data_IF_357520410659
#
_entry.id   IF_357520410659
#
_cell.length_a   1.000
_cell.length_b   1.000
_cell.length_c   1.000
_cell.angle_alpha   90.00
_cell.angle_beta   90.00
_cell.angle_gamma   90.00
#
_symmetry.space_group_name_H-M   'P 1'
#
loop_
_entity.id
_entity.type
_entity.pdbx_description
1 polymer ?
#
# COMPACT_ATOMS: atom_id res chain seq x y z
N UNK A 1 -20.27 -7.74 -9.09
CA UNK A 1 -19.29 -9.35 -9.12
C UNK A 1 -19.49 -9.22 -7.70
N UNK A 2 -19.98 -10.93 -7.33
CA UNK A 2 -19.76 -11.44 -6.01
C UNK A 2 -18.25 -11.12 -5.23
N UNK A 3 -18.77 -10.40 -3.60
CA UNK A 3 -17.61 -10.66 -3.50
C UNK A 3 -16.73 -11.70 -2.33
N UNK A 4 -17.42 -12.85 -2.65
CA UNK A 4 -17.33 -13.84 -2.17
C UNK A 4 -16.02 -14.55 -2.49
N UNK A 5 -15.57 -14.07 -3.81
CA UNK A 5 -14.23 -14.54 -4.30
C UNK A 5 -13.04 -13.94 -4.37
N UNK A 6 -12.91 -12.30 -3.27
CA UNK A 6 -12.21 -12.04 -3.19
C UNK A 6 -10.95 -12.57 -2.39
N UNK A 7 -9.83 -12.83 -2.84
CA UNK A 7 -9.12 -13.60 -1.78
C UNK A 7 -7.44 -12.41 -2.34
N UNK A 8 -6.30 -12.61 -1.28
CA UNK A 8 -5.27 -11.68 -1.09
C UNK A 8 -4.59 -12.02 -3.00
N UNK A 9 -4.54 -13.44 -3.52
CA UNK A 9 -4.06 -13.88 -4.53
C UNK A 9 -4.85 -12.69 -5.85
N UNK A 10 -5.98 -12.75 -5.85
CA UNK A 10 -6.53 -13.01 -6.86
C UNK A 10 -7.52 -11.04 -6.77
N UNK A 11 -7.03 -10.74 -5.86
CA UNK A 11 -8.33 -9.42 -5.66
C UNK A 11 -6.99 -7.79 -6.78
N UNK A 12 -7.85 -7.65 -7.74
CA UNK A 12 -7.80 -6.54 -8.53
C UNK A 12 -8.06 -5.45 -8.28
N UNK A 13 -7.20 -3.89 -8.43
CA UNK A 13 -7.89 -2.70 -8.45
C UNK A 13 -9.03 -2.62 -9.87
N UNK A 14 -9.27 -3.57 -10.69
CA UNK A 14 -11.06 -2.85 -11.21
C UNK A 14 -12.03 -3.84 -10.64
N UNK A 15 -11.95 -5.02 -9.34
CA UNK A 15 -12.69 -5.17 -8.48
C UNK A 15 -13.10 -4.70 -7.64
N UNK A 16 -12.04 -3.51 -7.12
CA UNK A 16 -12.20 -2.54 -5.96
C UNK A 16 -13.08 -1.62 -6.45
N UNK A 17 -12.84 -1.01 -7.43
CA UNK A 17 -13.22 0.49 -8.29
C UNK A 17 -14.61 0.72 -8.52
N UNK A 18 -15.04 -0.43 -8.72
CA UNK A 18 -16.61 -0.52 -8.49
C UNK A 18 -17.32 -0.14 -7.27
N UNK A 19 -16.90 0.17 -6.32
CA UNK A 19 -17.38 0.70 -5.01
C UNK A 19 -16.88 1.54 -4.47
N UNK A 20 -17.13 2.55 -4.52
CA UNK A 20 -16.77 4.06 -3.91
C UNK A 20 -16.31 4.13 -2.18
N UNK A 21 -16.91 3.16 -1.28
CA UNK A 21 -16.64 2.84 0.15
C UNK A 21 -15.34 2.10 0.46
N UNK A 22 -14.75 1.93 -0.82
CA UNK A 22 -13.65 0.81 -0.82
C UNK A 22 -12.44 1.95 -0.60
N UNK A 23 -11.68 1.49 -0.17
CA UNK A 23 -10.74 1.85 0.77
C UNK A 23 -9.10 1.36 0.69
N UNK A 24 -7.82 1.74 0.04
CA UNK A 24 -7.07 0.66 -0.33
C UNK A 24 -5.62 1.51 1.14
N UNK A 25 -5.18 0.97 2.01
CA UNK A 25 -4.52 1.44 2.66
C UNK A 25 -2.67 1.03 3.01
N UNK A 26 -1.83 1.49 2.52
CA UNK A 26 -0.62 0.82 2.44
C UNK A 26 0.51 1.21 3.54
N UNK A 27 0.99 0.61 4.14
CA UNK A 27 1.69 1.21 5.24
C UNK A 27 3.28 0.82 5.18
N UNK A 28 3.89 1.70 5.36
CA UNK A 28 5.60 1.39 4.65
C UNK A 28 6.14 0.92 6.21
N UNK A 29 7.30 -0.08 5.57
CA UNK A 29 7.89 -0.77 6.61
C UNK A 29 8.91 0.02 7.48
N UNK A 30 9.20 0.87 6.86
CA UNK A 30 10.37 2.22 7.35
C UNK A 30 9.98 3.14 8.19
N UNK A 31 8.92 4.35 7.29
CA UNK A 31 8.81 5.23 8.14
C UNK A 31 7.66 5.18 8.58
N UNK A 32 6.64 3.98 9.03
CA UNK A 32 5.90 3.65 9.54
C UNK A 32 4.45 4.75 8.98
N UNK A 33 4.62 5.37 7.97
CA UNK A 33 3.46 6.06 7.40
C UNK A 33 2.45 5.33 6.46
N UNK A 34 1.36 5.83 6.90
CA UNK A 34 -0.08 5.03 6.56
C UNK A 34 -0.41 6.31 5.61
N UNK A 35 -0.91 5.33 4.02
CA UNK A 35 -1.22 6.31 3.27
C UNK A 35 -2.72 5.74 2.70
N UNK A 36 -3.74 6.55 2.65
CA UNK A 36 -4.43 6.08 2.17
C UNK A 36 -4.61 6.58 0.65
N UNK A 37 -5.25 5.14 -0.05
CA UNK A 37 -5.03 5.80 -1.89
C UNK A 37 -6.77 5.21 -2.57
N UNK A 38 -7.56 5.96 -3.03
CA UNK A 38 -8.50 5.64 -3.40
C UNK A 38 -7.92 5.06 -4.69
N UNK A 39 -8.51 3.56 -5.45
CA UNK A 39 -8.05 2.89 -6.13
C UNK A 39 -8.08 3.05 -7.90
N UNK A 40 -8.71 4.51 -7.80
CA UNK A 40 -8.70 4.84 -9.09
C UNK A 40 -7.33 5.97 -9.59
N UNK A 41 -6.19 5.68 -8.51
CA UNK A 41 -4.85 6.18 -8.70
C UNK A 41 -4.16 5.58 -8.98
N UNK A 42 -4.60 3.74 -9.25
CA UNK A 42 -4.07 2.66 -9.82
C UNK A 42 -4.41 2.76 -10.92
N UNK A 43 -3.64 3.89 -11.91
CA UNK A 43 -3.72 3.98 -13.22
C UNK A 43 -4.04 2.63 -14.16
N UNK A 44 -4.52 3.06 -15.44
CA UNK A 44 -5.58 1.70 -15.78
C UNK A 44 -4.79 0.38 -16.37
N UNK A 45 -3.16 0.46 -16.23
CA UNK A 45 -2.56 -0.73 -16.84
C UNK A 45 -2.45 -1.16 -15.48
N UNK A 46 -2.18 -0.88 -14.26
CA UNK A 46 -2.47 -1.64 -12.96
C UNK A 46 -3.41 -2.37 -12.97
N UNK A 47 -4.91 -1.75 -13.29
CA UNK A 47 -6.17 -2.10 -13.21
C UNK A 47 -6.43 -3.81 -12.77
N UNK A 48 -5.75 -4.53 -14.16
CA UNK A 48 -6.17 -6.38 -14.27
C UNK A 48 -4.88 -6.68 -13.60
N UNK A 49 -4.13 -5.72 -12.85
CA UNK A 49 -3.17 -7.00 -11.98
C UNK A 49 -3.63 -7.22 -10.53
N UNK A 50 -3.16 -8.42 -9.98
CA UNK A 50 -3.48 -8.66 -8.28
C UNK A 50 -2.63 -7.64 -7.79
N UNK A 51 -3.32 -7.09 -6.29
CA UNK A 51 -2.73 -6.12 -5.76
C UNK A 51 -1.77 -7.07 -5.35
N UNK A 52 -1.39 -8.40 -4.81
CA UNK A 52 -0.12 -9.00 -4.26
C UNK A 52 0.85 -8.91 -4.94
N UNK A 53 1.19 -7.99 -6.03
CA UNK A 53 2.02 -8.26 -7.27
C UNK A 53 2.50 -6.73 -7.25
N UNK A 54 1.96 -5.75 -6.85
CA UNK A 54 2.06 -4.34 -6.69
C UNK A 54 3.09 -4.15 -6.18
N UNK A 55 3.96 -2.76 -6.67
CA UNK A 55 5.11 -2.18 -6.05
C UNK A 55 4.67 -0.90 -4.82
N UNK A 56 4.40 -0.33 -3.81
CA UNK A 56 4.20 0.41 -3.52
C UNK A 56 5.35 1.54 -3.10
N UNK A 57 6.48 2.22 -3.50
CA UNK A 57 7.32 2.75 -2.79
C UNK A 57 6.73 3.81 -1.98
N UNK A 58 7.09 3.94 -0.63
CA UNK A 58 6.98 5.29 -0.21
C UNK A 58 7.84 6.29 -0.72
N UNK A 59 7.02 7.60 -0.95
CA UNK A 59 7.57 8.70 -1.10
C UNK A 59 8.63 9.69 -0.16
N UNK A 60 8.23 9.46 0.96
CA UNK A 60 8.92 10.04 2.15
C UNK A 60 10.50 9.42 2.48
N UNK A 61 10.39 8.33 2.75
CA UNK A 61 11.66 7.53 2.79
C UNK A 61 12.30 6.65 2.23
N UNK A 62 11.43 6.46 0.93
CA UNK A 62 12.19 4.91 -0.31
C UNK A 62 11.86 3.78 -0.11
N UNK A 63 11.21 3.49 0.90
CA UNK A 63 11.02 1.88 1.70
C UNK A 63 9.27 1.77 0.76
N UNK A 64 9.60 0.39 0.68
CA UNK A 64 8.43 -0.11 0.06
C UNK A 64 7.75 -0.97 1.42
N UNK A 65 6.14 -0.81 0.73
CA UNK A 65 5.01 -1.43 1.83
C UNK A 65 5.31 -3.31 1.48
N UNK A 66 4.92 -3.29 2.59
CA UNK A 66 5.04 -4.72 2.68
C UNK A 66 3.77 -5.99 2.72
N UNK A 67 2.46 -4.85 3.11
CA UNK A 67 1.31 -5.45 2.85
C UNK A 67 0.21 -4.06 2.67
N UNK A 68 -1.34 -4.72 2.10
CA UNK A 68 -1.72 -3.56 2.11
C UNK A 68 -3.15 -3.80 2.60
N UNK A 69 -4.11 -3.01 3.28
CA UNK A 69 -5.06 -3.29 3.52
C UNK A 69 -6.58 -2.61 2.65
N UNK A 70 -7.27 -3.66 2.49
CA UNK A 70 -8.56 -3.33 1.76
C UNK A 70 -9.89 -3.25 3.21
N UNK A 71 -10.04 -1.85 3.25
CA UNK A 71 -10.79 -1.08 4.17
C UNK A 71 -12.65 -0.85 3.57
N UNK A 72 -13.93 -0.95 4.13
CA UNK A 72 -14.85 0.21 3.70
C UNK A 72 -15.19 0.93 4.98
N UNK A 73 -15.54 1.89 4.36
CA UNK A 73 -15.67 3.27 4.59
C UNK A 73 -17.18 3.05 5.17
N UNK A 74 -17.10 3.00 6.02
CA UNK A 74 -18.92 3.15 6.93
C UNK A 74 -19.00 4.01 7.75
N UNK A 75 -20.26 4.82 8.08
CA UNK A 75 -20.80 6.09 9.11
C UNK A 75 -19.98 6.18 10.51
N UNK A 76 -19.81 4.67 11.17
CA UNK A 76 -19.70 4.41 12.58
C UNK A 76 -17.90 3.80 12.79
N UNK A 77 -17.19 3.24 12.07
CA UNK A 77 -15.33 2.53 12.32
C UNK A 77 -15.65 2.18 10.77
N UNK A 78 -14.51 2.54 9.96
CA UNK A 78 -13.96 1.65 8.86
C UNK A 78 -14.20 0.25 9.17
N UNK A 79 -14.54 -0.91 8.60
CA UNK A 79 -14.58 -2.05 8.46
C UNK A 79 -13.31 -3.03 7.66
N UNK A 80 -12.00 -3.32 8.25
CA UNK A 80 -11.27 -3.86 7.74
C UNK A 80 -11.51 -4.86 6.44
N UNK A 81 -11.68 -5.34 5.92
CA UNK A 81 -12.52 -6.58 4.65
C UNK A 81 -10.99 -7.59 4.49
N UNK A 82 -9.88 -6.91 4.42
CA UNK A 82 -8.77 -7.62 3.88
C UNK A 82 -7.41 -7.27 4.16
N UNK A 83 -6.20 -8.26 4.74
CA UNK A 83 -4.75 -7.56 4.26
C UNK A 83 -4.32 -8.38 3.51
N UNK A 84 -3.46 -7.96 2.18
CA UNK A 84 -3.07 -8.45 1.40
C UNK A 84 -1.36 -8.19 1.30
N UNK A 85 -0.73 -9.31 2.16
CA UNK A 85 0.81 -9.39 2.36
C UNK A 85 1.15 -9.21 0.55
N UNK A 86 1.95 -8.44 0.28
CA UNK A 86 2.62 -7.65 -1.12
C UNK A 86 4.00 -8.66 -1.19
N UNK A 87 3.20 -9.63 -2.57
CA UNK A 87 4.73 -10.75 -2.94
C UNK A 87 4.52 -10.24 -4.46
N UNK A 88 5.16 -9.05 -4.73
CA UNK A 88 5.64 -8.37 -6.12
C UNK A 88 6.35 -10.08 -6.85
N UNK A 89 5.65 -10.52 -8.17
CA UNK A 89 6.13 -12.00 -8.60
C UNK A 89 7.78 -12.03 -8.59
N UNK A 90 8.68 -10.95 -8.45
CA UNK A 90 9.95 -10.51 -8.62
C UNK A 90 10.17 -9.92 -7.76
N UNK A 91 10.55 -10.07 -5.72
CA UNK A 91 11.65 -9.43 -5.72
C UNK A 91 12.32 -9.83 -6.03
N UNK A 92 13.26 -8.85 -7.36
CA UNK A 92 14.28 -9.19 -8.05
C UNK A 92 15.30 -8.73 -6.49
N UNK A 93 16.83 -9.12 -6.64
CA UNK A 93 17.89 -8.86 -5.82
C UNK A 93 18.11 -7.20 -5.47
N UNK A 94 18.15 -5.96 -6.98
CA UNK A 94 17.75 -5.15 -6.86
C UNK A 94 16.45 -4.58 -5.47
N UNK A 95 15.32 -5.31 -5.88
CA UNK A 95 14.40 -4.25 -4.71
C UNK A 95 14.46 -4.91 -3.38
N UNK A 96 15.08 -5.91 -3.38
CA UNK A 96 15.69 -6.38 -1.63
C UNK A 96 17.24 -5.21 -1.17
N UNK A 97 17.72 -5.04 -1.87
CA UNK A 97 18.75 -3.95 -1.86
C UNK A 97 18.19 -2.99 -1.50
N UNK A 98 17.57 -2.34 -2.87
CA UNK A 98 16.61 -0.89 -2.38
C UNK A 98 15.74 -0.90 -0.93
N UNK A 99 15.47 -2.08 -0.48
CA UNK A 99 15.03 -2.21 0.46
C UNK A 99 15.45 -2.19 1.69
N UNK A 100 16.74 -3.17 1.71
CA UNK A 100 17.61 -3.09 2.84
C UNK A 100 18.26 -1.38 3.00
N UNK A 101 18.13 -0.98 1.65
CA UNK A 101 19.40 0.17 1.73
C UNK A 101 18.34 1.53 2.24
N UNK A 102 17.01 1.43 1.65
CA UNK A 102 16.38 2.38 2.77
C UNK A 102 15.94 2.06 3.89
N UNK A 103 15.90 0.89 4.48
CA UNK A 103 16.18 0.68 5.68
C UNK A 103 17.30 0.81 6.50
N UNK A 104 18.14 0.90 6.34
CA UNK A 104 19.32 1.13 6.53
C UNK A 104 19.40 2.53 6.89
N UNK A 105 19.43 3.81 5.79
CA UNK A 105 19.46 4.89 6.08
C UNK A 105 18.23 5.30 7.09
N UNK A 106 17.06 4.91 7.16
CA UNK A 106 16.49 5.29 8.68
C UNK A 106 16.62 4.87 10.21
N UNK A 107 17.52 3.76 10.00
CA UNK A 107 18.49 3.51 11.13
C UNK A 107 19.60 4.36 11.26
N UNK A 108 19.92 4.83 10.70
CA UNK A 108 21.18 5.73 11.15
C UNK A 108 20.38 6.72 12.04
N UNK A 109 21.49 6.96 13.30
CA UNK A 109 20.88 7.59 14.76
C UNK A 109 20.93 9.45 14.19
N UNK A 110 21.04 10.13 13.11
CA UNK A 110 21.86 10.96 12.56
C UNK A 110 20.61 11.80 12.00
N UNK A 111 19.30 11.36 11.74
CA UNK A 111 18.61 11.84 10.47
C UNK A 111 17.67 12.23 11.34
N UNK A 112 17.40 13.57 10.89
CA UNK A 112 16.23 14.64 11.26
C UNK A 112 14.81 13.53 10.56
N UNK A 113 14.15 13.02 11.72
CA UNK A 113 12.74 12.57 11.55
C UNK A 113 11.88 14.06 11.07
N UNK A 114 11.59 14.06 9.51
CA UNK A 114 10.74 14.76 9.16
C UNK A 114 9.53 14.58 9.15
N UNK A 115 9.23 14.63 10.56
CA UNK A 115 7.38 14.75 10.86
C UNK A 115 6.52 15.72 9.93
N UNK A 116 6.13 15.33 8.95
CA UNK A 116 5.52 15.77 8.28
C UNK A 116 4.20 16.38 9.20
N UNK A 117 4.51 17.75 9.65
CA UNK A 117 3.17 18.52 10.29
C UNK A 117 2.89 19.48 9.02
N UNK A 118 1.36 19.70 8.75
CA UNK A 118 1.05 20.13 7.73
C UNK A 118 -0.59 20.17 7.12
N UNK A 119 -1.19 19.64 8.37
CA UNK A 119 -3.04 20.10 7.81
C UNK A 119 -2.70 21.58 7.93
N UNK A 120 -2.92 22.89 7.33
CA UNK A 120 -3.48 23.97 7.43
C UNK A 120 -3.92 24.53 5.31
N UNK A 121 -5.10 25.01 5.76
CA UNK A 121 -5.72 25.07 4.44
C UNK A 121 -7.14 25.45 5.64
#
# INVERSE_FOLDING_TARGET
>A
MNRDNWTPERLTPRDVVVDRQIVISASCSGCRYIVEMNVWRIGARMADDPFQIMRFRCRRCGAYATSIEVSRRNNSSGEKLLTIALKPRFWDEGHDEKQRTALARLNRPDMPRRYGTGSGG
#
